data_IF_462080576211
#
_entry.id   IF_462080576211
#
_cell.length_a   1.000
_cell.length_b   1.000
_cell.length_c   1.000
_cell.angle_alpha   90.00
_cell.angle_beta   90.00
_cell.angle_gamma   90.00
#
_symmetry.space_group_name_H-M   'P 1'
#
loop_
_entity.id
_entity.type
_entity.pdbx_description
1 polymer ?
#
# COMPACT_ATOMS: atom_id res chain seq x y z
N UNK A 1 5.45 21.79 -9.87
CA UNK A 1 4.56 20.59 -9.17
C UNK A 1 3.14 21.28 -9.02
N UNK A 2 3.17 22.43 -8.45
CA UNK A 2 1.73 22.97 -7.92
C UNK A 2 0.86 23.69 -9.20
N UNK A 3 1.59 23.76 -10.19
CA UNK A 3 0.61 23.98 -11.50
C UNK A 3 -0.25 22.92 -11.79
N UNK A 4 0.42 21.69 -12.02
CA UNK A 4 -0.24 20.54 -12.74
C UNK A 4 -1.35 20.24 -11.09
N UNK A 5 -0.45 19.94 -10.32
CA UNK A 5 -2.17 19.87 -9.16
C UNK A 5 -2.86 20.29 -9.31
N UNK A 6 -2.80 21.29 -9.50
CA UNK A 6 -4.25 22.49 -9.66
C UNK A 6 -5.17 22.47 -10.49
N UNK A 7 -4.17 22.23 -12.22
CA UNK A 7 -5.21 21.79 -13.04
C UNK A 7 -5.52 20.45 -13.08
N UNK A 8 -5.24 19.53 -12.51
CA UNK A 8 -5.99 18.54 -12.04
C UNK A 8 -7.07 18.47 -11.33
N UNK A 9 -7.15 19.09 -10.19
CA UNK A 9 -7.86 19.94 -9.28
C UNK A 9 -9.19 20.34 -9.65
N UNK A 10 -8.84 21.43 -10.62
CA UNK A 10 -9.92 21.90 -11.39
C UNK A 10 -10.85 21.18 -12.23
N UNK A 11 -9.67 20.07 -13.33
CA UNK A 11 -10.66 19.18 -13.82
C UNK A 11 -11.46 18.70 -13.08
N UNK A 12 -11.12 17.72 -12.16
CA UNK A 12 -11.51 16.59 -11.02
C UNK A 12 -12.56 17.06 -10.33
N UNK A 13 -12.77 18.24 -10.11
CA UNK A 13 -13.74 19.16 -8.92
C UNK A 13 -15.08 19.11 -10.24
N UNK A 14 -14.48 19.34 -11.69
CA UNK A 14 -15.70 20.11 -12.60
C UNK A 14 -16.07 18.73 -12.80
N UNK A 15 -15.10 17.71 -13.42
CA UNK A 15 -16.38 16.62 -13.14
C UNK A 15 -17.06 15.61 -12.49
N UNK A 16 -16.26 15.26 -11.05
CA UNK A 16 -16.89 14.94 -10.38
C UNK A 16 -18.60 15.43 -10.19
N UNK A 17 -18.73 16.30 -10.24
CA UNK A 17 -20.32 17.40 -10.22
C UNK A 17 -21.47 16.39 -10.91
N UNK A 18 -20.65 15.83 -11.90
CA UNK A 18 -21.40 14.73 -12.35
C UNK A 18 -21.87 13.53 -12.39
N UNK A 19 -21.28 12.66 -11.19
CA UNK A 19 -21.42 11.81 -10.38
C UNK A 19 -21.73 11.92 -9.38
N UNK A 20 -23.17 11.97 -9.20
CA UNK A 20 -23.61 12.10 -7.32
C UNK A 20 -23.23 10.87 -6.56
N UNK A 21 -22.96 11.24 -5.52
CA UNK A 21 -22.71 10.15 -4.33
C UNK A 21 -20.83 9.70 -4.79
N UNK A 22 -20.16 10.01 -5.34
CA UNK A 22 -18.98 10.10 -5.75
C UNK A 22 -18.21 11.37 -5.30
N UNK A 23 -17.31 11.09 -4.44
CA UNK A 23 -16.41 12.35 -3.49
C UNK A 23 -14.40 11.89 -4.02
N UNK A 24 -14.19 13.54 -4.24
CA UNK A 24 -12.97 13.82 -4.62
C UNK A 24 -12.79 13.95 -3.10
N UNK A 25 -11.38 13.69 -3.22
CA UNK A 25 -10.35 13.66 -1.90
C UNK A 25 -9.01 14.39 -2.40
N UNK A 26 -8.86 15.30 -2.31
CA UNK A 26 -7.21 15.69 -2.35
C UNK A 26 -6.31 15.82 -1.35
N UNK A 27 -4.83 15.50 -1.72
CA UNK A 27 -3.96 14.85 -0.71
C UNK A 27 -2.79 15.70 -1.18
N UNK A 28 -2.40 17.39 -1.24
CA UNK A 28 -1.29 17.70 -1.98
C UNK A 28 -1.46 17.48 -3.06
N UNK A 29 -0.48 16.88 -3.46
CA UNK A 29 -0.34 16.66 -5.05
C UNK A 29 -1.24 15.14 -5.42
N UNK A 30 -1.58 14.48 -4.52
CA UNK A 30 -2.49 12.80 -5.05
C UNK A 30 -3.83 13.35 -4.78
N UNK A 31 -4.68 12.85 -6.07
CA UNK A 31 -6.27 12.81 -5.92
C UNK A 31 -6.77 11.54 -5.37
N UNK A 32 -7.71 11.20 -4.57
CA UNK A 32 -8.69 10.07 -4.45
C UNK A 32 -9.73 10.40 -5.05
N UNK A 33 -10.52 9.86 -5.79
CA UNK A 33 -11.86 9.33 -6.48
C UNK A 33 -12.54 7.83 -5.53
N UNK A 34 -12.98 8.96 -4.73
CA UNK A 34 -14.24 7.48 -3.97
C UNK A 34 -15.61 7.29 -4.53
N UNK A 35 -16.00 5.99 -4.84
CA UNK A 35 -17.18 5.59 -5.47
C UNK A 35 -18.18 4.28 -4.43
N UNK A 36 -17.62 4.19 -3.21
CA UNK A 36 -18.64 3.09 -2.57
C UNK A 36 -19.82 3.53 -2.43
N UNK A 37 -20.04 5.06 -1.98
CA UNK A 37 -21.91 5.14 -2.10
C UNK A 37 -22.28 5.33 -3.85
N UNK A 38 -21.55 5.30 -5.07
CA UNK A 38 -22.03 5.51 -6.19
C UNK A 38 -21.22 4.39 -6.60
N UNK A 39 -21.26 2.78 -6.67
CA UNK A 39 -20.40 1.94 -7.26
C UNK A 39 -20.98 1.89 -8.53
N UNK A 40 -22.34 2.28 -9.00
CA UNK A 40 -22.65 2.40 -10.46
C UNK A 40 -21.80 3.51 -11.45
N UNK A 41 -20.99 4.36 -10.99
CA UNK A 41 -19.71 5.03 -11.72
C UNK A 41 -18.49 4.66 -11.54
N UNK A 42 -18.43 3.12 -10.87
CA UNK A 42 -16.94 2.91 -11.28
C UNK A 42 -16.23 3.14 -12.60
N UNK A 43 -16.83 2.36 -13.73
CA UNK A 43 -16.04 2.38 -15.18
C UNK A 43 -15.99 3.51 -15.48
N UNK A 44 -17.33 4.90 -15.13
CA UNK A 44 -16.97 6.19 -15.61
C UNK A 44 -15.74 6.96 -15.20
N UNK A 45 -15.38 6.89 -13.52
CA UNK A 45 -14.58 7.53 -12.45
C UNK A 45 -13.08 6.93 -13.00
N UNK A 46 -12.88 5.16 -13.41
CA UNK A 46 -11.71 5.15 -13.69
C UNK A 46 -11.19 5.42 -15.04
N UNK A 47 -11.85 5.71 -16.23
CA UNK A 47 -11.87 6.36 -17.64
C UNK A 47 -10.99 7.50 -17.56
N UNK A 48 -11.89 8.05 -16.39
CA UNK A 48 -11.25 9.77 -15.95
C UNK A 48 -10.12 9.77 -15.60
N UNK A 49 -9.72 9.13 -14.80
CA UNK A 49 -8.76 8.86 -13.83
C UNK A 49 -7.34 8.27 -15.19
N UNK A 50 -7.86 7.41 -15.91
CA UNK A 50 -6.83 7.05 -17.23
C UNK A 50 -6.43 8.30 -17.94
N UNK A 51 -7.81 9.14 -18.50
CA UNK A 51 -7.67 9.92 -19.00
C UNK A 51 -6.37 11.05 -18.55
N UNK A 52 -6.43 11.37 -17.11
CA UNK A 52 -5.56 12.15 -16.38
C UNK A 52 -4.67 11.91 -16.08
N UNK A 53 -3.80 10.69 -16.42
CA UNK A 53 -2.66 9.59 -16.06
C UNK A 53 -1.85 9.74 -17.66
N UNK A 54 -2.92 9.92 -18.87
CA UNK A 54 -2.39 10.34 -20.24
C UNK A 54 -2.10 11.81 -20.56
N UNK A 55 -2.53 12.59 -20.16
CA UNK A 55 -2.82 14.03 -19.97
C UNK A 55 -1.52 14.70 -19.17
N UNK A 56 -1.14 14.08 -17.96
CA UNK A 56 -0.31 14.24 -17.56
C UNK A 56 0.85 12.92 -17.22
N UNK A 57 1.36 12.31 -17.95
CA UNK A 57 2.56 10.88 -18.07
C UNK A 57 3.11 11.13 -17.08
N UNK A 58 3.57 11.73 -15.63
CA UNK A 58 4.53 12.37 -14.50
C UNK A 58 3.15 11.52 -12.95
N UNK A 59 1.98 11.82 -13.93
CA UNK A 59 1.06 11.31 -12.26
C UNK A 59 0.92 9.30 -13.05
N UNK A 60 0.70 8.77 -11.88
CA UNK A 60 -0.01 7.45 -12.44
C UNK A 60 -1.38 6.89 -11.30
N UNK A 61 -1.86 5.86 -11.74
CA UNK A 61 -3.69 5.47 -11.39
C UNK A 61 -2.89 4.22 -10.46
N UNK A 62 -3.97 4.03 -9.22
CA UNK A 62 -3.44 3.09 -8.26
C UNK A 62 -5.22 2.94 -8.01
N UNK A 63 -5.88 1.30 -8.18
CA UNK A 63 -7.08 1.16 -8.11
C UNK A 63 -6.86 0.77 -6.38
N UNK A 64 -7.86 1.01 -5.39
CA UNK A 64 -8.48 0.39 -4.23
C UNK A 64 -9.26 -0.16 -4.25
N UNK A 65 -9.47 -0.54 -2.94
CA UNK A 65 -11.46 -1.18 -3.02
C UNK A 65 -12.09 0.62 -2.67
N UNK A 66 -13.01 0.37 -3.88
CA UNK A 66 -13.95 1.34 -4.15
C UNK A 66 -13.31 2.48 -4.24
N UNK A 67 -12.01 3.01 -4.86
CA UNK A 67 -11.40 4.04 -4.86
C UNK A 67 -10.43 4.00 -5.87
N UNK A 68 -10.25 5.30 -6.75
CA UNK A 68 -9.10 4.64 -7.85
C UNK A 68 -7.96 6.14 -7.40
N UNK A 69 -7.18 6.32 -6.89
CA UNK A 69 -6.47 7.62 -6.70
C UNK A 69 -5.41 8.04 -7.86
N UNK A 70 -5.27 9.01 -8.14
CA UNK A 70 -4.43 9.23 -9.25
C UNK A 70 -2.83 10.20 -8.12
N UNK A 71 -2.10 9.99 -8.46
CA UNK A 71 -0.39 10.23 -7.56
C UNK A 71 0.79 9.89 -8.63
N UNK A 72 1.71 11.32 -7.97
CA UNK A 72 2.75 11.52 -8.56
C UNK A 72 3.48 10.05 -9.05
N UNK A 73 4.49 9.81 -10.03
CA UNK A 73 5.11 8.32 -10.73
C UNK A 73 6.38 8.24 -9.16
N UNK A 74 6.69 6.88 -8.64
CA UNK A 74 7.77 7.36 -7.85
C UNK A 74 7.28 6.98 -5.92
N UNK A 75 5.67 7.14 -5.84
CA UNK A 75 5.68 7.45 -4.55
C UNK A 75 4.73 6.06 -4.16
N UNK A 76 4.81 4.86 -4.85
CA UNK A 76 4.30 3.92 -4.22
C UNK A 76 4.65 3.50 -3.55
N UNK A 77 4.39 2.43 -2.01
CA UNK A 77 4.62 1.91 -1.08
C UNK A 77 5.96 1.30 -1.22
N UNK A 78 6.58 0.35 -2.54
CA UNK A 78 7.16 -0.60 -2.83
C UNK A 78 9.00 0.45 -3.41
N UNK A 79 8.37 1.46 -3.87
CA UNK A 79 9.35 2.08 -4.11
C UNK A 79 10.21 3.25 -2.89
N UNK A 80 9.51 3.78 -1.69
CA UNK A 80 9.69 4.30 -0.79
C UNK A 80 10.08 3.14 -0.06
N UNK A 81 10.16 1.69 0.05
CA UNK A 81 10.61 0.70 0.95
C UNK A 81 12.28 0.70 0.15
N UNK A 82 11.92 0.84 -1.08
CA UNK A 82 13.48 0.81 -2.05
C UNK A 82 14.27 1.47 -1.75
N UNK A 83 13.85 2.83 -1.71
CA UNK A 83 14.49 4.15 -1.06
C UNK A 83 14.84 3.84 -0.15
N UNK A 84 14.43 3.74 1.30
CA UNK A 84 14.89 3.42 2.57
C UNK A 84 15.93 2.53 2.54
N UNK A 85 15.64 1.29 1.96
CA UNK A 85 16.30 0.22 2.05
C UNK A 85 17.86 0.51 1.37
N UNK A 86 18.09 1.38 0.57
CA UNK A 86 19.44 2.16 0.33
C UNK A 86 19.99 3.19 1.33
N UNK A 87 19.70 3.58 2.37
CA UNK A 87 20.20 4.51 3.29
C UNK A 87 20.08 3.74 4.62
N UNK A 88 21.32 4.56 5.06
CA UNK A 88 21.07 4.23 6.63
C UNK A 88 20.14 4.91 7.41
N UNK A 89 19.48 3.95 8.64
CA UNK A 89 20.05 2.68 9.08
C UNK A 89 19.63 1.76 8.53
N UNK A 90 19.06 1.70 7.25
CA UNK A 90 18.43 0.65 6.96
C UNK A 90 19.19 -0.31 5.93
N UNK A 91 20.37 -0.14 5.44
CA UNK A 91 21.13 -0.42 4.36
C UNK A 91 21.71 -1.48 5.00
N UNK A 92 21.45 -2.81 4.35
CA UNK A 92 21.77 -4.08 4.86
C UNK A 92 21.26 -4.83 6.11
N UNK A 93 19.80 -4.25 6.59
CA UNK A 93 19.01 -4.36 6.99
C UNK A 93 18.10 -5.77 6.25
N UNK A 94 16.85 -6.75 7.09
CA UNK A 94 16.36 -7.30 6.17
C UNK A 94 14.83 -6.83 6.42
N UNK A 95 13.92 -6.21 5.58
CA UNK A 95 13.47 -5.40 5.64
C UNK A 95 11.93 -6.24 6.05
N UNK A 96 10.61 -5.71 6.94
CA UNK A 96 9.66 -6.40 7.37
C UNK A 96 8.61 -5.37 6.54
N UNK A 97 7.51 -5.98 6.42
CA UNK A 97 6.83 -5.08 5.95
C UNK A 97 4.97 -5.52 6.58
N UNK A 98 3.95 -4.90 6.67
CA UNK A 98 2.67 -5.60 7.21
C UNK A 98 1.94 -4.43 6.38
N UNK A 99 0.87 -5.36 5.57
CA UNK A 99 -0.42 -3.88 5.42
C UNK A 99 -1.40 -5.33 5.41
N UNK A 100 -2.61 -4.49 5.10
CA UNK A 100 -4.16 -4.92 5.11
C UNK A 100 -4.72 -4.54 4.08
N UNK A 101 -3.55 -3.55 2.96
CA UNK A 101 -4.58 -2.63 2.29
C UNK A 101 -4.01 -3.12 0.70
N UNK A 102 -4.67 -2.74 -0.29
CA UNK A 102 -4.36 -3.34 -2.18
C UNK A 102 -3.08 -2.69 -2.25
N UNK A 103 -3.31 -1.20 -1.71
CA UNK A 103 -1.93 -0.31 -1.60
C UNK A 103 -0.95 -0.98 -1.58
N UNK A 104 -1.03 -2.30 -0.23
CA UNK A 104 0.03 -2.33 0.40
C UNK A 104 0.64 -3.31 -0.81
N UNK A 105 0.94 -3.74 -1.46
CA UNK A 105 1.01 -5.24 -2.21
C UNK A 105 2.45 -4.89 -2.99
N UNK A 106 2.17 -3.39 -3.69
CA UNK A 106 3.47 -2.89 -3.99
C UNK A 106 4.58 -3.09 -3.28
N UNK A 107 4.36 -2.79 -1.72
CA UNK A 107 5.48 -3.22 -0.96
C UNK A 107 5.84 -4.40 -0.67
N UNK A 108 4.27 -5.86 -0.38
CA UNK A 108 5.05 -7.10 -0.70
C UNK A 108 6.09 -7.01 -1.71
N UNK A 109 5.77 -6.78 -2.96
CA UNK A 109 6.43 -7.39 -4.16
C UNK A 109 7.97 -6.86 -4.07
N UNK A 110 8.34 -5.46 -3.55
CA UNK A 110 9.74 -4.97 -3.05
C UNK A 110 9.82 -6.10 -2.30
N UNK A 111 9.60 -5.77 -0.90
CA UNK A 111 9.88 -6.56 -0.01
C UNK A 111 10.45 -8.27 0.21
N UNK A 112 10.01 -9.02 -0.82
CA UNK A 112 10.02 -10.41 -1.23
C UNK A 112 11.38 -10.13 -2.14
N UNK A 113 11.08 -9.25 -3.13
CA UNK A 113 12.55 -9.21 -4.17
C UNK A 113 13.51 -8.92 -3.42
N UNK A 114 13.42 -8.18 -2.25
CA UNK A 114 14.90 -7.76 -0.94
C UNK A 114 15.14 -9.31 -0.50
N UNK A 115 14.69 -10.26 -0.64
CA UNK A 115 14.25 -11.41 0.33
C UNK A 115 13.83 -10.93 1.63
N UNK A 116 13.25 -10.13 2.33
CA UNK A 116 12.61 -9.86 3.63
C UNK A 116 11.28 -10.22 3.41
N UNK A 117 10.80 -9.72 4.43
CA UNK A 117 9.18 -10.91 5.15
C UNK A 117 8.13 -9.82 4.59
N UNK A 118 7.73 -10.48 4.25
CA UNK A 118 6.32 -9.27 4.05
C UNK A 118 4.69 -10.07 4.78
N UNK A 119 3.06 -9.42 5.02
CA UNK A 119 2.92 -10.05 5.83
C UNK A 119 1.29 -8.91 5.62
N UNK A 120 0.68 -9.75 4.70
CA UNK A 120 -0.73 -9.67 5.20
C UNK A 120 -1.18 -9.89 6.36
N UNK A 121 -2.28 -8.97 6.28
CA UNK A 121 -3.36 -8.90 7.74
C UNK A 121 -4.79 -8.76 6.90
N UNK A 122 -5.43 -9.98 7.67
CA UNK A 122 -6.69 -9.40 6.92
C UNK A 122 -6.77 -10.90 5.68
N UNK A 123 -8.13 -11.17 5.05
CA UNK A 123 -7.96 -11.73 3.57
C UNK A 123 -7.94 -11.26 2.47
N UNK A 124 -8.06 -12.13 1.36
CA UNK A 124 -8.19 -11.75 -0.03
C UNK A 124 -7.06 -11.88 -0.36
N UNK A 125 -6.54 -11.74 -1.93
CA UNK A 125 -5.49 -12.38 -2.96
C UNK A 125 -3.98 -11.60 -2.53
N UNK A 126 -3.60 -12.03 -2.17
CA UNK A 126 -2.04 -11.00 -1.92
C UNK A 126 -0.34 -12.25 -2.57
N UNK A 127 0.39 -11.27 -2.22
CA UNK A 127 1.72 -11.60 -2.92
C UNK A 127 2.70 -11.78 -1.91
N UNK A 128 2.07 -11.15 -0.71
CA UNK A 128 2.65 -11.05 0.91
C UNK A 128 3.13 -13.08 0.99
N UNK A 129 4.26 -13.21 1.48
CA UNK A 129 4.49 -14.54 2.36
C UNK A 129 4.03 -14.67 3.07
N UNK A 130 3.46 -14.27 3.85
CA UNK A 130 3.21 -14.71 5.27
C UNK A 130 1.81 -13.99 5.39
N UNK A 131 0.83 -14.03 6.48
CA UNK A 131 -0.85 -13.91 6.42
C UNK A 131 -0.96 -13.60 7.87
N UNK A 132 -1.31 -12.69 8.62
CA UNK A 132 -2.07 -12.96 10.01
C UNK A 132 -3.58 -12.99 9.64
N UNK A 133 -4.31 -13.02 10.32
CA UNK A 133 -5.81 -13.08 10.48
C UNK A 133 -6.12 -11.50 10.95
N UNK A 134 -7.17 -11.27 10.12
CA UNK A 134 -7.41 -9.40 10.46
C UNK A 134 -7.97 -8.88 11.83
N UNK A 135 -7.96 -7.90 12.28
CA UNK A 135 -8.89 -7.98 13.42
C UNK A 135 -7.88 -7.54 14.69
N UNK A 136 -8.61 -7.52 15.94
CA UNK A 136 -7.89 -6.63 16.79
C UNK A 136 -6.55 -7.82 17.48
N UNK A 137 -6.66 -9.49 17.44
CA UNK A 137 -5.90 -10.07 17.11
C UNK A 137 -4.80 -10.09 16.35
N UNK A 138 -4.42 -9.70 15.34
CA UNK A 138 -3.41 -9.24 14.14
C UNK A 138 -2.83 -8.23 14.64
N UNK A 139 -3.68 -6.75 14.69
CA UNK A 139 -2.75 -5.94 15.78
C UNK A 139 -2.23 -6.01 16.47
N UNK A 140 -3.04 -6.67 17.82
CA UNK A 140 -2.59 -6.62 18.83
C UNK A 140 -0.80 -7.68 18.97
N UNK A 141 -0.81 -8.17 17.68
CA UNK A 141 0.55 -9.15 17.82
C UNK A 141 1.68 -8.24 16.99
N UNK A 142 1.20 -7.23 16.30
CA UNK A 142 2.33 -6.25 15.93
C UNK A 142 2.71 -5.28 17.11
N UNK A 143 1.90 -5.01 18.22
CA UNK A 143 2.22 -4.18 19.18
C UNK A 143 3.03 -4.85 20.46
N UNK A 144 3.15 -5.88 19.85
CA UNK A 144 3.93 -7.04 20.95
C UNK A 144 5.85 -7.42 20.18
N UNK A 145 5.74 -6.95 19.00
CA UNK A 145 6.87 -7.06 18.36
C UNK A 145 7.67 -6.11 18.72
N UNK A 146 7.05 -4.91 18.87
CA UNK A 146 7.99 -3.38 19.40
C UNK A 146 8.66 -3.75 20.84
N UNK A 147 8.15 -4.64 21.50
CA UNK A 147 9.15 -5.22 22.54
C UNK A 147 10.14 -5.56 22.28
N UNK A 148 11.40 -5.10 23.10
CA UNK A 148 12.40 -5.63 22.90
C UNK A 148 12.48 -7.08 23.10
N UNK A 149 13.11 -7.84 21.60
CA UNK A 149 13.19 -9.56 21.91
C UNK A 149 14.57 -9.80 22.65
N UNK A 150 13.84 -9.66 23.87
CA UNK A 150 14.83 -10.76 24.98
C UNK A 150 14.55 -12.06 24.77
N UNK A 151 15.17 -12.76 24.19
CA UNK A 151 15.31 -13.98 23.39
C UNK A 151 14.74 -15.06 24.55
N UNK A 152 13.49 -15.16 23.63
CA UNK A 152 12.68 -16.36 23.54
C UNK A 152 12.52 -16.65 21.90
N UNK A 153 12.63 -17.75 21.76
CA UNK A 153 12.01 -18.49 20.48
C UNK A 153 10.68 -18.63 21.10
N UNK A 154 9.87 -17.93 21.21
CA UNK A 154 8.41 -18.12 21.16
C UNK A 154 8.29 -18.25 19.62
N UNK A 155 7.37 -19.67 19.41
CA UNK A 155 7.00 -20.21 17.75
C UNK A 155 6.05 -18.56 17.59
N UNK A 156 6.29 -18.77 16.47
CA UNK A 156 5.35 -17.26 15.58
C UNK A 156 4.24 -18.08 16.00
N UNK A 157 3.32 -17.98 16.60
CA UNK A 157 2.02 -18.72 16.66
C UNK A 157 0.76 -18.00 15.68
N UNK A 158 0.37 -17.91 14.81
CA UNK A 158 -0.55 -16.87 14.33
C UNK A 158 -0.08 -16.77 12.60
N UNK A 159 0.86 -16.87 12.46
CA UNK A 159 1.36 -16.81 10.96
C UNK A 159 1.06 -18.09 10.02
N UNK A 160 0.57 -17.56 8.83
CA UNK A 160 0.34 -18.83 8.32
C UNK A 160 1.22 -18.49 7.04
N UNK A 161 2.04 -19.42 6.12
CA UNK A 161 2.93 -19.45 5.29
C UNK A 161 1.91 -19.33 3.86
N UNK A 162 2.22 -18.41 3.21
CA UNK A 162 1.47 -18.36 1.62
C UNK A 162 1.71 -19.48 0.75
N UNK A 163 1.28 -20.41 0.65
CA UNK A 163 1.96 -22.03 -0.28
C UNK A 163 2.36 -21.76 -1.35
N UNK A 164 2.03 -20.19 -2.46
CA UNK A 164 2.72 -19.93 -3.41
C UNK A 164 3.52 -18.86 -3.63
N UNK A 165 4.26 -18.87 -2.29
CA UNK A 165 5.68 -18.18 -2.30
C UNK A 165 6.38 -19.22 -1.63
N UNK A 166 8.25 -19.03 -2.09
CA UNK A 166 8.99 -19.91 -0.99
C UNK A 166 9.25 -19.64 0.64
N UNK A 167 9.79 -20.37 1.43
CA UNK A 167 9.66 -20.15 2.37
C UNK A 167 10.90 -19.00 2.41
N UNK A 168 11.10 -18.32 3.18
CA UNK A 168 12.13 -17.17 3.65
C UNK A 168 12.55 -17.89 4.74
N UNK A 169 13.95 -18.24 5.01
CA UNK A 169 14.19 -18.32 5.86
C UNK A 169 14.67 -17.20 7.35
N UNK A 170 13.96 -16.72 8.19
CA UNK A 170 13.83 -15.36 9.23
C UNK A 170 15.15 -15.45 9.70
N UNK A 171 16.02 -14.48 9.23
CA UNK A 171 17.36 -13.87 10.06
C UNK A 171 16.78 -12.49 10.48
N UNK A 172 16.74 -12.38 11.71
CA UNK A 172 16.57 -10.90 12.42
C UNK A 172 17.31 -10.18 12.69
N UNK A 173 17.61 -8.96 12.35
CA UNK A 173 16.94 -7.97 13.14
C UNK A 173 16.09 -7.15 12.17
N UNK A 174 15.04 -7.10 13.09
CA UNK A 174 13.23 -6.22 12.05
C UNK A 174 13.94 -5.07 12.39
N UNK A 175 14.06 -3.89 10.95
CA UNK A 175 13.33 -2.56 10.78
C UNK A 175 11.37 -2.30 10.59
N UNK A 176 11.10 -2.16 11.68
CA UNK A 176 9.40 -1.87 11.68
C UNK A 176 8.79 -0.32 10.68
N UNK A 177 7.53 -0.69 10.02
CA UNK A 177 7.16 0.69 8.76
C UNK A 177 5.67 0.25 9.21
N UNK A 178 5.20 1.05 9.31
CA UNK A 178 3.69 0.99 9.84
C UNK A 178 2.70 2.33 10.07
N UNK A 179 2.13 2.83 9.36
CA UNK A 179 0.85 3.73 10.07
C UNK A 179 0.49 3.32 11.11
#
# INVERSE_FOLDING_TARGET
PDAIARDISVQLHTVIAQYPGAELEAKGMAFALHYRQAPQHEDALMTLAQRITQIWPQMALQQGKCVVEIKPRGTSKGEAIAAFMQEAPFIGRTPVFLGDDLTDESGFAVVNRLGGMSVKIGTGATQASWRLAGGPGGWRWVGKINTPLKKKKEKLTGFQHNKSTPPVPVALPLAYWGH
#
